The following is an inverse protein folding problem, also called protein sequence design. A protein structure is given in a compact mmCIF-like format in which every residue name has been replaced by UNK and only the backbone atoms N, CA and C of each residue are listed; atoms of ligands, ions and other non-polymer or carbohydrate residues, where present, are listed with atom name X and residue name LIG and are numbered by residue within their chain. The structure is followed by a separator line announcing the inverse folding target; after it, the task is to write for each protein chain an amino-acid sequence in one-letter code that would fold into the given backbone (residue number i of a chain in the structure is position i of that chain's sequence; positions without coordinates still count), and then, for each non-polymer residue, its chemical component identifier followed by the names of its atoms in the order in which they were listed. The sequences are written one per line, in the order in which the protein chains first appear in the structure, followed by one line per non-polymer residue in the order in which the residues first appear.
data_IF_834620507315
#
_entry.id   IF_834620507315
#
_cell.length_a   1.000
_cell.length_b   1.000
_cell.length_c   1.000
_cell.angle_alpha   90.00
_cell.angle_beta   90.00
_cell.angle_gamma   90.00
#
_symmetry.space_group_name_H-M   'P 1'
#
loop_
_entity.id
_entity.type
_entity.pdbx_description
1 polymer ?
#
# COMPACT_ATOMS: atom_id res chain seq x y z
N UNK A 1 -10.76 -27.66 -4.67
CA UNK A 1 -12.10 -27.29 -4.28
C UNK A 1 -12.63 -27.93 -3.51
N UNK A 2 -13.28 -27.71 -2.13
CA UNK A 2 -13.55 -28.66 -1.21
C UNK A 2 -14.55 -29.09 -1.19
N UNK A 3 -16.17 -28.13 -2.42
CA UNK A 3 -17.50 -28.52 -2.44
C UNK A 3 -17.67 -29.34 -3.95
N UNK A 4 -16.34 -28.93 -4.91
CA UNK A 4 -16.69 -28.80 -6.32
C UNK A 4 -17.86 -27.60 -6.92
N UNK A 5 -17.65 -27.28 -8.28
CA UNK A 5 -18.00 -26.68 -8.75
C UNK A 5 -20.26 -26.37 -9.02
N UNK A 6 -20.43 -27.77 -9.30
CA UNK A 6 -21.77 -27.96 -9.27
C UNK A 6 -22.25 -27.75 -7.68
N UNK A 7 -22.07 -28.21 -6.41
CA UNK A 7 -22.20 -27.82 -5.29
C UNK A 7 -22.32 -26.59 -4.67
N UNK A 8 -21.03 -25.64 -5.37
CA UNK A 8 -20.45 -24.52 -4.61
C UNK A 8 -22.17 -23.60 -5.74
N UNK A 9 -22.58 -23.97 -7.35
CA UNK A 9 -23.84 -23.20 -7.58
C UNK A 9 -25.04 -23.20 -7.65
N UNK A 10 -25.30 -25.04 -7.24
CA UNK A 10 -26.61 -25.73 -7.38
C UNK A 10 -27.21 -26.43 -5.62
N UNK A 11 -25.32 -26.21 -4.96
CA UNK A 11 -25.67 -26.84 -3.67
C UNK A 11 -26.75 -26.27 -2.68
N UNK A 12 -27.04 -24.79 -2.95
CA UNK A 12 -28.00 -24.02 -1.86
C UNK A 12 -26.76 -23.70 -0.62
N UNK A 13 -25.82 -23.43 -0.38
CA UNK A 13 -24.77 -22.96 0.41
C UNK A 13 -24.89 -21.73 1.15
N UNK A 14 -25.21 -21.66 2.14
CA UNK A 14 -25.38 -20.25 2.63
C UNK A 14 -23.34 -20.41 3.49
N UNK A 15 -22.79 -19.12 2.96
CA UNK A 15 -21.56 -18.62 3.28
C UNK A 15 -21.56 -17.39 4.25
N UNK A 16 -21.19 -17.68 5.70
CA UNK A 16 -20.91 -16.57 6.26
C UNK A 16 -19.68 -16.10 6.24
N UNK A 17 -19.05 -15.27 5.85
CA UNK A 17 -17.85 -13.96 5.84
C UNK A 17 -17.42 -13.86 7.05
N UNK A 18 -16.16 -13.77 7.44
CA UNK A 18 -15.58 -12.64 8.36
C UNK A 18 -15.64 -11.80 8.67
N UNK A 19 -16.23 -10.58 7.18
CA UNK A 19 -15.89 -9.64 6.76
C UNK A 19 -16.67 -8.80 8.09
N UNK A 20 -16.05 -7.51 8.71
CA UNK A 20 -16.84 -6.45 9.93
C UNK A 20 -17.13 -5.47 8.50
N UNK A 21 -18.59 -4.97 8.50
CA UNK A 21 -18.97 -4.03 7.31
C UNK A 21 -18.53 -2.30 7.81
N UNK A 22 -18.09 -2.17 8.85
CA UNK A 22 -17.72 -0.73 9.78
C UNK A 22 -16.17 -0.93 9.35
N UNK A 23 -15.42 -1.77 9.80
CA UNK A 23 -13.79 -2.03 9.37
C UNK A 23 -13.27 -1.64 8.01
N UNK A 24 -14.33 -2.31 7.23
CA UNK A 24 -14.42 -2.45 5.44
C UNK A 24 -14.28 -1.24 5.24
N UNK A 25 -15.39 -0.11 5.78
CA UNK A 25 -15.36 1.49 5.53
C UNK A 25 -14.25 1.68 5.59
N UNK A 26 -14.36 1.54 7.01
CA UNK A 26 -12.92 2.48 7.91
C UNK A 26 -11.51 1.53 6.41
N UNK A 27 -10.88 0.72 6.66
CA UNK A 27 -9.89 0.14 5.50
C UNK A 27 -10.36 0.63 4.57
N UNK A 28 -11.17 0.99 3.66
CA UNK A 28 -11.64 1.53 2.26
C UNK A 28 -10.74 2.79 2.60
N UNK A 29 -11.27 3.82 3.49
CA UNK A 29 -11.44 4.81 3.25
C UNK A 29 -9.58 5.56 3.85
N UNK A 30 -9.68 4.81 5.04
CA UNK A 30 -8.09 4.52 4.77
C UNK A 30 -7.03 4.62 4.09
N UNK A 31 -7.20 3.60 2.90
CA UNK A 31 -6.61 3.13 1.76
C UNK A 31 -6.29 4.42 0.92
N UNK A 32 -7.64 4.66 0.32
CA UNK A 32 -8.01 5.89 -0.26
C UNK A 32 -7.45 6.82 -0.20
N UNK A 33 -7.87 7.35 1.17
CA UNK A 33 -6.98 8.43 1.46
C UNK A 33 -5.30 8.71 1.20
N UNK A 34 -4.90 7.29 1.91
CA UNK A 34 -3.43 7.12 1.71
C UNK A 34 -2.90 7.19 0.15
N UNK A 35 -3.19 6.79 -0.64
CA UNK A 35 -2.98 6.62 -2.08
C UNK A 35 -3.33 7.79 -2.63
N UNK A 36 -4.18 8.74 -2.20
CA UNK A 36 -4.55 9.84 -2.53
C UNK A 36 -3.35 11.10 -2.31
N UNK A 37 -2.85 10.97 -0.97
CA UNK A 37 -1.81 11.39 -0.11
C UNK A 37 -0.95 11.54 -1.00
N UNK A 38 -0.42 10.19 -1.12
CA UNK A 38 1.22 9.89 -1.96
C UNK A 38 1.15 10.43 -3.12
N UNK A 39 0.22 10.28 -3.77
CA UNK A 39 0.49 11.02 -5.42
C UNK A 39 0.07 12.27 -5.56
N UNK A 40 -1.14 12.85 -4.81
CA UNK A 40 -0.96 14.26 -4.52
C UNK A 40 0.74 15.27 -4.33
N UNK A 41 1.65 14.14 -3.21
CA UNK A 41 2.74 14.73 -3.10
C UNK A 41 3.72 14.65 -4.08
N UNK A 42 3.43 13.72 -5.15
CA UNK A 42 4.13 13.90 -6.78
C UNK A 42 3.65 14.71 -7.70
N UNK A 43 2.73 15.49 -7.28
CA UNK A 43 2.10 16.56 -8.49
C UNK A 43 1.29 15.97 -9.01
N UNK A 44 0.66 17.46 -9.70
CA UNK A 44 -0.39 17.26 -10.62
C UNK A 44 -0.01 17.03 -11.93
N UNK A 45 -0.89 16.30 -12.76
CA UNK A 45 -0.33 15.94 -14.26
C UNK A 45 -1.36 16.20 -15.44
N UNK A 46 -2.22 17.45 -14.86
CA UNK A 46 -2.94 18.38 -15.58
C UNK A 46 -4.24 18.02 -15.78
N UNK A 47 -5.18 18.55 -16.29
CA UNK A 47 -6.74 18.19 -16.57
C UNK A 47 -6.87 16.77 -17.29
N UNK A 48 -8.17 16.82 -17.14
CA UNK A 48 -8.50 15.44 -18.24
C UNK A 48 -8.95 16.11 -19.60
N UNK A 49 -9.32 16.68 -19.89
CA UNK A 49 -8.92 17.42 -21.13
C UNK A 49 -9.64 19.34 -20.92
N UNK A 50 -9.48 19.77 -21.96
CA UNK A 50 -9.86 20.90 -22.13
C UNK A 50 -10.80 21.38 -23.51
N UNK A 51 -12.25 21.28 -23.01
CA UNK A 51 -13.37 21.41 -23.91
C UNK A 51 -14.61 22.26 -24.05
N UNK A 52 -14.53 23.14 -24.74
CA UNK A 52 -14.94 24.56 -24.77
C UNK A 52 -16.72 24.22 -25.21
N UNK A 53 -17.36 22.88 -25.52
CA UNK A 53 -18.70 22.66 -25.37
C UNK A 53 -19.25 22.85 -24.52
N UNK A 54 -20.86 23.27 -24.74
CA UNK A 54 -21.84 23.26 -23.61
C UNK A 54 -22.18 22.17 -23.18
N UNK A 55 -21.99 21.07 -23.48
CA UNK A 55 -22.36 19.96 -23.62
C UNK A 55 -21.54 19.12 -23.00
N UNK A 56 -20.08 19.64 -22.57
CA UNK A 56 -19.29 18.89 -21.85
C UNK A 56 -19.26 17.45 -20.82
N UNK A 57 -20.90 18.08 -20.35
CA UNK A 57 -20.68 16.72 -19.54
C UNK A 57 -21.25 15.55 -19.93
N UNK A 58 -22.15 15.52 -20.93
CA UNK A 58 -22.43 14.32 -21.99
C UNK A 58 -21.06 13.32 -22.49
N UNK A 59 -19.79 13.92 -22.63
CA UNK A 59 -18.81 13.10 -23.06
C UNK A 59 -17.98 12.49 -21.83
N UNK A 60 -17.67 13.22 -20.52
CA UNK A 60 -17.32 12.75 -19.04
C UNK A 60 -17.75 12.06 -18.56
N UNK A 61 -19.11 12.52 -18.09
CA UNK A 61 -19.83 11.95 -17.10
C UNK A 61 -20.06 10.29 -16.99
N UNK A 62 -20.20 9.97 -18.16
CA UNK A 62 -20.19 8.36 -18.52
C UNK A 62 -18.91 7.80 -18.60
N UNK A 63 -17.78 8.18 -18.31
CA UNK A 63 -16.96 7.30 -17.69
C UNK A 63 -16.76 7.50 -16.09
N UNK A 64 -17.92 7.68 -15.08
CA UNK A 64 -17.99 6.68 -14.56
C UNK A 64 -16.66 7.30 -13.22
N UNK A 65 -16.63 8.32 -12.70
CA UNK A 65 -14.89 8.57 -12.15
C UNK A 65 -15.06 7.83 -10.44
N UNK A 66 -14.10 8.09 -10.18
CA UNK A 66 -13.82 6.49 -9.45
C UNK A 66 -13.75 7.52 -7.91
N UNK A 67 -14.66 6.41 -7.48
CA UNK A 67 -14.54 7.23 -5.54
C UNK A 67 -15.55 8.14 -5.11
N UNK A 68 -15.55 8.76 -5.03
CA UNK A 68 -16.50 9.76 -4.56
C UNK A 68 -16.21 11.12 -5.52
N UNK A 69 -15.25 11.36 -6.39
CA UNK A 69 -15.11 12.36 -7.50
C UNK A 69 -15.85 12.63 -8.24
N UNK A 70 -16.31 14.22 -8.78
CA UNK A 70 -17.21 14.50 -9.34
C UNK A 70 -16.42 14.88 -10.71
N UNK A 71 -16.85 15.45 -11.60
CA UNK A 71 -16.40 15.66 -13.14
C UNK A 71 -16.64 17.22 -12.92
N UNK A 72 -15.30 18.38 -13.09
CA UNK A 72 -16.04 19.55 -13.16
C UNK A 72 -15.64 20.65 -14.03
N UNK A 73 -15.98 21.43 -14.74
CA UNK A 73 -15.42 22.39 -16.07
C UNK A 73 -15.28 23.77 -15.13
N UNK A 74 -14.01 24.25 -15.34
CA UNK A 74 -13.54 25.12 -15.33
C UNK A 74 -14.14 26.24 -15.91
N UNK A 75 -14.95 27.69 -15.42
CA UNK A 75 -15.69 28.16 -16.22
C UNK A 75 -15.57 29.72 -15.97
N UNK A 76 -14.63 30.41 -14.57
CA UNK A 76 -13.89 31.46 -14.65
C UNK A 76 -12.74 31.58 -13.46
N UNK A 77 -11.88 32.47 -13.54
CA UNK A 77 -10.90 32.59 -12.29
C UNK A 77 -11.76 34.25 -11.71
N UNK A 78 -11.09 33.98 -10.02
CA UNK A 78 -11.39 35.00 -9.38
C UNK A 78 -9.72 35.32 -8.98
N UNK A 79 -9.50 36.46 -9.56
CA UNK A 79 -8.40 37.06 -9.21
C UNK A 79 -8.28 37.53 -8.27
N UNK A 80 -9.08 38.08 -7.65
CA UNK A 80 -9.06 38.91 -6.10
C UNK A 80 -8.93 37.71 -5.11
N UNK A 81 -9.43 36.22 -5.22
CA UNK A 81 -9.54 35.24 -4.20
C UNK A 81 -8.50 34.19 -4.11
N UNK A 82 -7.80 34.30 -5.47
CA UNK A 82 -6.68 33.24 -6.13
C UNK A 82 -7.65 31.93 -6.71
N UNK A 83 -8.56 32.25 -6.88
CA UNK A 83 -9.27 30.84 -6.69
C UNK A 83 -9.88 30.41 -8.78
N UNK A 84 -10.55 29.56 -8.42
CA UNK A 84 -11.57 29.33 -9.67
C UNK A 84 -12.86 29.07 -9.63
N UNK A 85 -13.51 29.31 -10.12
CA UNK A 85 -14.94 28.64 -10.67
C UNK A 85 -15.22 27.88 -11.14
N UNK A 86 -16.19 26.52 -11.04
CA UNK A 86 -16.48 25.24 -11.65
C UNK A 86 -17.75 25.09 -11.77
N UNK A 87 -18.22 24.55 -12.65
CA UNK A 87 -19.36 24.01 -13.39
C UNK A 87 -19.37 22.74 -13.27
N UNK A 88 -20.40 22.01 -12.17
CA UNK A 88 -20.54 20.56 -11.58
C UNK A 88 -21.87 20.27 -12.51
N UNK A 89 -22.04 18.99 -12.42
CA UNK A 89 -23.59 18.56 -12.96
C UNK A 89 -23.71 17.77 -11.77
N UNK A 90 -24.84 17.56 -11.40
CA UNK A 90 -25.50 16.70 -10.18
C UNK A 90 -27.07 16.84 -10.38
N UNK A 91 -27.30 16.08 -10.54
CA UNK A 91 -28.90 15.63 -11.30
C UNK A 91 -29.24 16.22 -11.79
N UNK A 92 -28.83 15.96 -12.81
CA UNK A 92 -28.89 17.23 -14.38
C UNK A 92 -28.94 18.38 -14.13
N UNK A 93 -28.58 18.72 -12.88
CA UNK A 93 -28.56 20.27 -12.49
C UNK A 93 -26.90 20.75 -12.82
N UNK A 94 -27.02 22.11 -13.55
CA UNK A 94 -25.69 22.66 -13.16
C UNK A 94 -25.47 23.44 -12.11
N UNK A 95 -24.55 22.94 -11.30
CA UNK A 95 -23.91 23.75 -10.11
C UNK A 95 -22.95 24.51 -10.41
N UNK A 96 -22.55 25.89 -9.57
CA UNK A 96 -21.33 26.70 -9.98
C UNK A 96 -21.12 26.95 -8.67
N UNK A 97 -19.83 26.64 -8.65
CA UNK A 97 -19.22 26.55 -7.28
C UNK A 97 -17.58 26.49 -7.15
N UNK A 98 -16.97 27.40 -5.86
CA UNK A 98 -15.49 27.68 -5.97
C UNK A 98 -14.49 26.40 -5.86
N UNK A 99 -13.99 26.28 -6.19
CA UNK A 99 -12.75 25.30 -6.76
C UNK A 99 -11.48 25.92 -5.15
N UNK A 100 -11.37 25.11 -4.20
CA UNK A 100 -10.42 25.10 -3.15
C UNK A 100 -9.81 24.15 -3.09
N UNK A 101 -8.70 24.07 -1.97
CA UNK A 101 -7.45 23.51 -2.09
C UNK A 101 -6.88 22.39 -2.97
N UNK A 102 -6.20 23.41 -4.30
CA UNK A 102 -5.64 23.37 -5.37
C UNK A 102 -4.25 23.70 -5.56
N UNK A 103 -3.52 24.54 -4.27
CA UNK A 103 -2.56 24.19 -3.78
C UNK A 103 -1.12 23.34 -4.20
N UNK A 104 -1.79 21.86 -3.57
CA UNK A 104 -0.84 20.66 -3.82
C UNK A 104 -0.57 20.28 -5.73
N UNK A 105 -1.47 21.23 -6.19
CA UNK A 105 -1.20 20.95 -7.69
C UNK A 105 -0.17 21.11 -8.23
N UNK A 106 1.19 21.35 -7.86
CA UNK A 106 2.27 21.11 -8.61
C UNK A 106 2.70 20.75 -9.61
N UNK A 107 3.39 20.84 -10.94
CA UNK A 107 3.35 20.14 -11.76
C UNK A 107 4.03 19.22 -11.63
N UNK A 108 4.08 17.81 -12.03
CA UNK A 108 4.94 16.51 -11.67
C UNK A 108 5.81 16.34 -13.03
N UNK A 109 6.83 16.76 -12.98
CA UNK A 109 8.02 17.13 -13.75
C UNK A 109 8.56 15.05 -13.89
N UNK A 110 9.37 15.21 -14.62
CA UNK A 110 10.32 13.55 -15.00
C UNK A 110 11.05 13.73 -14.04
N UNK A 111 11.39 12.63 -13.60
CA UNK A 111 12.12 12.26 -12.20
C UNK A 111 11.35 12.40 -11.07
N UNK A 112 10.19 12.77 -11.05
CA UNK A 112 9.56 12.89 -9.54
C UNK A 112 9.93 14.61 -9.05
N UNK A 113 10.28 15.28 -9.83
CA UNK A 113 10.48 16.44 -9.80
C UNK A 113 9.37 17.52 -9.64
N UNK A 114 9.24 18.32 -8.74
CA UNK A 114 7.86 19.08 -8.65
C UNK A 114 7.74 20.56 -9.42
N UNK A 115 7.49 21.08 -9.85
CA UNK A 115 7.26 22.51 -10.81
C UNK A 115 7.04 23.43 -9.47
N UNK A 116 6.79 25.15 -9.91
CA UNK A 116 6.84 26.04 -9.21
C UNK A 116 6.02 25.59 -7.80
N UNK A 117 6.04 26.38 -6.61
CA UNK A 117 4.42 26.73 -6.05
C UNK A 117 3.42 27.31 -6.54
N UNK A 118 2.23 26.66 -6.19
CA UNK A 118 1.47 27.43 -7.04
C UNK A 118 0.31 28.77 -5.99
N UNK A 119 0.33 29.50 -6.41
CA UNK A 119 -0.29 30.84 -5.54
C UNK A 119 -1.62 30.95 -6.42
N UNK A 120 -2.59 30.61 -7.25
CA UNK A 120 -3.76 31.13 -7.57
C UNK A 120 -4.09 29.80 -8.77
N UNK A 121 -5.34 29.83 -8.85
CA UNK A 121 -5.76 28.63 -9.93
C UNK A 121 -5.23 28.93 -11.26
N UNK A 122 -5.29 30.00 -12.16
CA UNK A 122 -4.75 30.06 -12.92
C UNK A 122 -3.16 29.94 -13.13
N UNK A 123 -1.99 29.41 -12.50
CA UNK A 123 -0.55 28.93 -12.51
C UNK A 123 -0.80 27.53 -12.87
N UNK A 124 -1.44 26.64 -12.68
CA UNK A 124 -2.19 25.49 -13.35
C UNK A 124 -3.10 24.92 -14.10
N UNK A 125 -4.50 25.97 -14.40
CA UNK A 125 -5.74 25.49 -14.66
C UNK A 125 -5.80 26.56 -15.82
N UNK A 126 -6.35 26.09 -17.05
CA UNK A 126 -7.02 27.02 -17.99
C UNK A 126 -8.57 26.97 -18.02
N UNK A 127 -8.98 28.04 -18.69
CA UNK A 127 -10.76 28.11 -18.66
C UNK A 127 -11.06 26.62 -19.95
N UNK A 128 -12.27 26.03 -19.62
CA UNK A 128 -12.58 25.40 -20.12
C UNK A 128 -12.07 23.52 -19.55
N UNK A 129 -11.19 23.68 -19.10
CA UNK A 129 -10.45 22.43 -18.40
C UNK A 129 -11.29 21.58 -17.52
N UNK A 130 -10.90 20.19 -18.09
CA UNK A 130 -12.09 19.23 -17.26
C UNK A 130 -11.44 18.57 -16.42
N UNK A 131 -11.46 18.96 -15.36
CA UNK A 131 -10.80 17.92 -13.55
C UNK A 131 -11.55 17.30 -12.90
N UNK A 132 -11.04 16.04 -11.93
CA UNK A 132 -11.94 15.75 -11.25
C UNK A 132 -12.08 16.54 -9.30
N UNK A 133 -13.08 16.61 -9.45
CA UNK A 133 -12.65 17.22 -7.71
C UNK A 133 -13.82 16.33 -6.99
N UNK A 134 -13.65 16.72 -5.78
CA UNK A 134 -14.49 16.20 -4.48
C UNK A 134 -14.81 17.14 -4.08
N UNK A 135 -16.62 16.84 -3.61
CA UNK A 135 -17.09 18.20 -2.44
C UNK A 135 -16.65 17.84 -1.52
N UNK A 136 -16.64 19.49 -1.01
CA UNK A 136 -16.38 20.08 0.25
C UNK A 136 -17.73 19.77 1.20
N UNK A 137 -17.84 20.28 2.31
CA UNK A 137 -18.99 20.33 3.48
C UNK A 137 -19.68 21.80 2.86
N UNK A 138 -18.64 22.65 2.45
CA UNK A 138 -19.74 24.23 2.22
C UNK A 138 -19.29 24.39 0.73
N UNK A 139 -20.44 23.24 0.38
CA UNK A 139 -20.73 23.73 -1.36
C UNK A 139 -19.27 24.41 -2.06
N UNK A 140 -18.31 23.91 -1.47
CA UNK A 140 -17.16 24.02 -2.30
C UNK A 140 -17.10 22.73 -3.23
N UNK A 141 -15.58 22.67 -3.67
CA UNK A 141 -14.88 21.53 -4.36
C UNK A 141 -13.85 22.04 -4.53
N UNK A 142 -12.94 20.25 -3.60
CA UNK A 142 -11.54 20.28 -3.92
C UNK A 142 -11.02 19.61 -5.42
N UNK A 143 -9.70 20.35 -6.16
CA UNK A 143 -9.31 19.32 -6.83
C UNK A 143 -8.56 18.42 -6.90
N UNK A 144 -8.88 17.42 -7.75
CA UNK A 144 -8.47 15.51 -7.22
C UNK A 144 -7.57 15.22 -8.35
N UNK A 145 -7.52 14.37 -8.59
CA UNK A 145 -6.74 13.15 -9.42
C UNK A 145 -6.91 11.75 -9.39
N UNK A 146 -6.96 11.20 -10.01
CA UNK A 146 -6.84 9.55 -9.94
C UNK A 146 -5.57 9.41 -9.95
N UNK A 147 -4.89 8.65 -8.75
CA UNK A 147 -3.79 8.24 -8.04
C UNK A 147 -3.12 6.86 -9.54
N UNK A 148 -2.01 7.20 -9.97
CA UNK A 148 -0.88 6.33 -10.40
C UNK A 148 -0.75 5.17 -9.73
N UNK A 149 -0.62 5.41 -8.44
CA UNK A 149 -0.17 4.29 -7.75
C UNK A 149 -1.56 3.55 -7.19
N UNK A 150 -1.19 2.36 -6.57
CA UNK A 150 -1.86 1.60 -6.21
C UNK A 150 -1.58 0.94 -4.74
N UNK A 151 -2.43 0.08 -4.02
CA UNK A 151 -1.97 -0.45 -2.61
C UNK A 151 -2.58 -1.69 -2.27
N UNK A 152 -2.92 -2.45 -1.02
CA UNK A 152 -3.46 -3.10 -0.32
C UNK A 152 -3.78 -2.59 1.39
N UNK A 153 -4.94 -3.10 1.45
CA UNK A 153 -4.66 -2.80 3.21
C UNK A 153 -5.34 -4.38 3.65
N UNK A 154 -5.42 -4.73 4.74
CA UNK A 154 -6.21 -6.08 5.19
C UNK A 154 -5.71 -5.34 6.67
N UNK A 155 -6.61 -6.21 7.22
CA UNK A 155 -6.69 -5.76 8.91
C UNK A 155 -7.76 -7.49 8.99
N UNK A 156 -7.05 -8.23 10.38
CA UNK A 156 -7.14 -9.24 11.00
C UNK A 156 -6.78 -9.95 12.74
N UNK A 157 -7.56 -10.40 12.78
CA UNK A 157 -7.36 -10.99 14.44
C UNK A 157 -6.40 -11.74 14.16
N UNK A 158 -4.97 -10.92 15.21
CA UNK A 158 -3.85 -11.82 15.01
C UNK A 158 -4.25 -13.15 16.32
N UNK A 159 -5.01 -13.53 17.03
CA UNK A 159 -5.54 -14.89 17.35
C UNK A 159 -6.51 -15.71 16.92
N UNK A 160 -7.20 -15.49 15.96
CA UNK A 160 -7.89 -16.16 15.45
C UNK A 160 -7.75 -16.19 13.78
N UNK A 161 -7.17 -15.45 12.97
CA UNK A 161 -6.85 -15.25 11.90
C UNK A 161 -7.92 -14.93 11.10
N UNK A 162 -8.70 -14.32 11.48
CA UNK A 162 -10.32 -14.02 10.97
C UNK A 162 -9.66 -12.71 10.32
N UNK A 163 -10.17 -12.46 8.94
CA UNK A 163 -10.21 -11.50 8.23
C UNK A 163 -10.92 -10.72 8.47
N UNK A 164 -11.18 -9.38 9.31
CA UNK A 164 -11.99 -8.37 9.50
C UNK A 164 -12.74 -7.45 8.20
N UNK A 165 -11.33 -6.79 7.78
CA UNK A 165 -11.54 -5.98 5.84
C UNK A 165 -10.08 -6.67 5.43
N UNK A 166 -10.25 -6.39 3.98
CA UNK A 166 -9.52 -6.61 3.08
C UNK A 166 -9.73 -5.89 1.65
N UNK A 167 -8.59 -4.31 1.49
CA UNK A 167 -8.88 -4.09 -0.14
C UNK A 167 -7.60 -4.15 -0.66
N UNK A 168 -7.73 -4.34 -2.00
CA UNK A 168 -7.02 -4.77 -2.77
C UNK A 168 -6.54 -3.84 -3.79
N UNK A 169 -7.16 -2.52 -3.66
CA UNK A 169 -6.75 -1.19 -4.84
C UNK A 169 -7.47 -0.13 -4.47
N UNK A 170 -7.07 1.10 -5.50
CA UNK A 170 -8.07 2.45 -5.65
C UNK A 170 -9.80 2.26 -5.92
N UNK A 171 -9.82 1.54 -6.65
CA UNK A 171 -10.97 1.20 -7.50
C UNK A 171 -10.88 -0.12 -8.04
N UNK A 172 -12.03 -0.93 -7.91
CA UNK A 172 -11.88 -2.86 -7.99
C UNK A 172 -12.08 -2.34 -9.80
N UNK A 173 -13.10 -1.32 -10.20
CA UNK A 173 -13.80 -1.04 -11.68
C UNK A 173 -12.77 -0.62 -12.93
N UNK A 174 -11.51 -0.30 -12.06
CA UNK A 174 -10.15 0.15 -12.99
C UNK A 174 -8.90 -1.06 -12.73
N UNK A 175 -9.19 -1.46 -11.16
CA UNK A 175 -8.50 -2.73 -11.24
C UNK A 175 -9.14 -3.93 -10.47
N UNK A 176 -9.41 -5.30 -11.28
CA UNK A 176 -9.89 -6.29 -10.02
C UNK A 176 -8.56 -7.26 -9.65
N UNK A 177 -7.42 -6.31 -9.74
CA UNK A 177 -6.31 -7.37 -9.22
C UNK A 177 -5.94 -6.99 -7.56
N UNK A 178 -6.12 -8.07 -6.81
CA UNK A 178 -5.93 -7.72 -5.27
C UNK A 178 -4.71 -8.14 -5.08
N UNK A 179 -4.14 -7.10 -4.60
CA UNK A 179 -2.64 -6.74 -4.03
C UNK A 179 -2.35 -7.18 -2.82
N UNK A 180 -3.40 -7.38 -2.01
CA UNK A 180 -3.33 -8.13 -0.68
C UNK A 180 -2.99 -9.72 -0.82
N UNK A 181 -3.49 -10.41 -1.51
CA UNK A 181 -3.70 -11.81 -1.79
C UNK A 181 -2.66 -11.97 -3.37
N UNK A 182 -2.43 -11.45 -4.43
CA UNK A 182 -1.96 -12.02 -5.66
C UNK A 182 -0.79 -10.93 -5.90
N UNK A 183 -0.66 -10.06 -5.11
CA UNK A 183 0.83 -9.24 -5.68
C UNK A 183 1.88 -10.11 -4.25
N UNK A 184 3.16 -10.90 -5.33
CA UNK A 184 4.32 -10.69 -4.46
C UNK A 184 5.13 -9.65 -4.54
N UNK A 185 5.37 -9.43 -3.72
CA UNK A 185 6.56 -8.17 -3.42
C UNK A 185 7.96 -8.38 -2.40
N UNK A 186 8.68 -7.91 -2.07
CA UNK A 186 9.63 -7.61 -1.56
C UNK A 186 9.70 -7.30 -0.22
N UNK A 187 8.99 -7.75 0.93
CA UNK A 187 8.82 -7.18 2.32
C UNK A 187 10.26 -6.46 2.86
N UNK A 188 11.28 -6.51 2.69
CA UNK A 188 12.14 -5.72 2.58
C UNK A 188 12.63 -5.71 4.25
N UNK A 189 12.93 -4.30 4.42
CA UNK A 189 13.54 -4.78 6.11
C UNK A 189 12.30 -5.42 7.06
N UNK A 190 10.99 -5.17 6.72
CA UNK A 190 9.71 -5.93 7.43
C UNK A 190 10.02 -7.49 7.44
N UNK A 191 11.01 -8.06 7.32
CA UNK A 191 11.73 -9.83 6.91
C UNK A 191 12.90 -9.68 8.01
N UNK A 192 13.32 -8.67 8.79
CA UNK A 192 14.37 -8.52 9.37
C UNK A 192 13.65 -9.44 11.00
N UNK A 193 12.37 -8.78 11.70
CA UNK A 193 12.27 -9.64 12.82
C UNK A 193 12.16 -11.38 12.64
N UNK A 194 11.81 -11.97 11.64
CA UNK A 194 11.97 -13.35 11.52
C UNK A 194 13.51 -13.78 11.45
N UNK A 195 14.71 -12.79 11.33
CA UNK A 195 16.46 -13.34 11.33
C UNK A 195 16.28 -13.04 12.82
N UNK A 196 16.20 -12.10 13.35
CA UNK A 196 16.18 -11.78 14.79
C UNK A 196 15.63 -12.51 15.76
N UNK A 197 14.42 -13.49 15.10
CA UNK A 197 13.12 -14.51 15.82
C UNK A 197 14.55 -15.85 16.07
N UNK A 198 15.06 -16.12 15.02
CA UNK A 198 16.35 -17.22 14.42
C UNK A 198 17.28 -16.56 15.26
N UNK A 199 18.33 -15.56 15.93
CA UNK A 199 18.85 -15.26 16.75
C UNK A 199 18.57 -15.54 18.52
N UNK A 200 17.16 -15.14 18.81
CA UNK A 200 17.18 -15.43 19.85
C UNK A 200 16.75 -17.36 20.28
N UNK A 201 16.16 -17.64 19.27
CA UNK A 201 16.14 -19.34 19.21
C UNK A 201 17.49 -20.13 19.15
N UNK A 202 18.36 -19.52 18.79
CA UNK A 202 20.03 -19.94 18.50
C UNK A 202 20.48 -19.17 19.70
N UNK A 203 20.29 -18.84 20.42
CA UNK A 203 21.20 -18.09 22.16
C UNK A 203 21.37 -17.26 22.40
N UNK A 204 21.31 -16.24 20.82
CA UNK A 204 21.76 -14.90 21.01
C UNK A 204 20.90 -14.26 22.58
N UNK A 205 20.74 -13.27 22.75
CA UNK A 205 20.26 -12.48 24.16
C UNK A 205 19.98 -10.99 23.23
N UNK A 206 18.80 -10.24 23.58
CA UNK A 206 19.04 -8.89 23.53
C UNK A 206 19.88 -7.87 23.39
N UNK A 207 21.15 -8.03 24.44
CA UNK A 207 21.84 -7.15 25.39
C UNK A 207 23.39 -8.04 24.19
N UNK A 208 23.43 -9.07 23.37
CA UNK A 208 24.23 -9.80 22.89
C UNK A 208 24.96 -8.53 21.56
N UNK A 209 26.32 -8.60 21.47
CA UNK A 209 27.00 -7.71 21.02
C UNK A 209 27.05 -8.25 19.47
N UNK A 210 26.77 -7.16 18.41
CA UNK A 210 26.77 -8.02 17.09
C UNK A 210 27.60 -6.86 16.45
N UNK A 211 28.69 -6.58 15.52
CA UNK A 211 29.45 -5.50 14.67
C UNK A 211 28.89 -5.21 13.52
N UNK A 212 28.21 -3.52 13.78
CA UNK A 212 28.11 -2.93 12.81
C UNK A 212 29.34 -2.06 11.91
N UNK A 213 29.01 -2.60 11.07
CA UNK A 213 31.04 -2.32 9.89
C UNK A 213 30.37 -3.08 8.86
N UNK A 214 31.54 -2.39 7.95
CA UNK A 214 31.65 -2.65 6.47
C UNK A 214 31.38 -4.32 6.01
N UNK A 215 30.79 -4.57 5.36
CA UNK A 215 30.71 -5.81 5.06
C UNK A 215 30.47 -6.30 3.24
N UNK A 216 31.60 -7.05 2.79
CA UNK A 216 31.91 -7.48 1.94
C UNK A 216 31.79 -9.28 1.41
N UNK A 217 30.83 -9.76 0.79
CA UNK A 217 30.64 -11.00 -0.03
C UNK A 217 31.35 -11.00 -1.36
N UNK A 218 32.45 -12.19 -1.30
CA UNK A 218 32.67 -12.50 -2.73
C UNK A 218 31.49 -13.87 -2.96
N UNK A 219 30.49 -12.88 -4.42
CA UNK A 219 29.40 -13.96 -4.72
C UNK A 219 30.62 -14.44 -6.50
N UNK A 220 31.65 -14.78 -6.47
CA UNK A 220 32.24 -15.45 -7.83
C UNK A 220 32.41 -14.77 -8.40
N UNK A 221 33.03 -15.12 -9.74
CA UNK A 221 33.39 -14.53 -10.93
C UNK A 221 31.90 -13.85 -11.83
N UNK A 222 30.86 -14.39 -11.54
CA UNK A 222 29.59 -13.88 -12.46
C UNK A 222 28.93 -12.84 -11.54
N UNK A 223 28.76 -12.93 -10.52
CA UNK A 223 28.16 -11.93 -9.07
C UNK A 223 29.17 -10.40 -9.12
N UNK A 224 30.46 -10.93 -8.94
CA UNK A 224 31.07 -10.20 -7.92
C UNK A 224 31.34 -10.07 -6.60
N UNK A 225 31.26 -8.77 -5.64
CA UNK A 225 31.57 -8.77 -4.65
C UNK A 225 30.34 -8.07 -4.45
N UNK A 226 29.83 -8.14 -3.19
CA UNK A 226 28.47 -7.59 -2.84
C UNK A 226 28.80 -7.47 -1.59
N UNK A 227 28.19 -5.44 -1.72
CA UNK A 227 28.52 -4.92 -0.60
C UNK A 227 27.45 -3.92 0.11
N UNK A 228 26.83 -5.02 0.89
CA UNK A 228 25.78 -4.14 1.15
C UNK A 228 25.69 -3.07 2.35
N UNK A 229 25.14 -2.01 2.64
CA UNK A 229 25.31 -0.91 3.56
C UNK A 229 24.20 -0.92 4.38
N UNK A 230 24.09 0.21 5.19
CA UNK A 230 23.28 0.70 5.94
C UNK A 230 22.18 2.14 5.49
N UNK A 231 21.46 2.24 5.36
CA UNK A 231 20.35 3.29 4.97
C UNK A 231 21.20 4.80 4.95
N UNK A 232 21.37 4.95 6.56
CA UNK A 232 22.10 6.03 6.53
C UNK A 232 23.85 6.32 5.98
N UNK A 233 24.23 5.24 5.35
CA UNK A 233 25.77 4.78 4.68
C UNK A 233 26.39 4.83 6.28
N UNK A 234 26.47 4.56 7.42
CA UNK A 234 26.74 5.44 8.81
C UNK A 234 27.14 3.78 9.11
N UNK A 235 28.46 3.71 10.27
CA UNK A 235 28.65 2.31 10.88
C UNK A 235 28.59 2.86 12.36
N UNK A 236 28.55 2.06 13.08
CA UNK A 236 28.12 2.17 14.60
C UNK A 236 28.90 1.23 15.75
N UNK A 237 29.83 0.56 14.80
CA UNK A 237 30.15 -0.27 15.76
C UNK A 237 29.89 -1.85 16.45
N UNK A 238 30.25 -2.24 17.15
CA UNK A 238 29.32 -3.42 18.22
C UNK A 238 28.70 -2.36 18.92
N UNK A 239 27.00 -3.30 18.67
CA UNK A 239 26.09 -2.80 18.73
C UNK A 239 25.22 -3.95 19.61
N UNK A 240 24.11 -3.89 20.45
CA UNK A 240 22.95 -4.72 21.13
C UNK A 240 22.75 -5.29 19.91
N UNK A 241 22.10 -6.53 20.12
CA UNK A 241 20.84 -7.23 19.31
C UNK A 241 19.52 -6.01 19.39
N UNK A 242 19.25 -5.51 20.04
CA UNK A 242 17.97 -4.79 20.59
C UNK A 242 18.56 -3.64 19.79
N UNK A 243 19.57 -2.78 19.69
CA UNK A 243 19.78 -1.53 18.61
C UNK A 243 19.90 -1.99 16.72
N UNK A 244 19.78 -3.26 16.92
CA UNK A 244 19.98 -3.48 15.15
C UNK A 244 18.61 -3.89 15.00
N UNK A 245 17.94 -4.15 15.49
CA UNK A 245 16.35 -4.32 15.20
C UNK A 245 15.29 -3.11 15.05
N UNK A 246 15.65 -2.08 16.10
CA UNK A 246 15.05 -0.97 16.59
C UNK A 246 15.73 0.18 15.31
N UNK A 247 16.81 -0.01 14.67
CA UNK A 247 17.16 1.07 14.15
C UNK A 247 17.10 0.65 12.46
N UNK A 248 16.69 -1.01 12.53
CA UNK A 248 16.25 -1.06 11.13
C UNK A 248 17.87 -1.72 10.54
N UNK A 249 19.45 -1.91 11.56
CA UNK A 249 20.93 -2.01 10.69
C UNK A 249 20.50 -3.40 9.99
N UNK A 250 21.06 -2.77 8.50
CA UNK A 250 21.40 -4.07 7.25
C UNK A 250 22.58 -4.82 7.85
N UNK A 251 23.54 -4.33 8.08
CA UNK A 251 25.04 -5.07 8.36
C UNK A 251 25.15 -5.69 9.61
N UNK A 252 24.42 -5.48 10.55
CA UNK A 252 23.79 -6.32 11.78
C UNK A 252 22.92 -7.68 11.47
N UNK A 253 21.68 -7.10 10.02
CA UNK A 253 20.71 -8.47 9.99
C UNK A 253 21.91 -9.15 9.09
N UNK A 254 22.69 -8.95 8.65
CA UNK A 254 23.06 -9.70 7.82
C UNK A 254 24.53 -10.92 8.68
N UNK A 255 25.01 -10.14 9.61
CA UNK A 255 25.86 -10.79 10.33
C UNK A 255 25.57 -11.74 11.10
N UNK A 256 24.41 -11.60 11.35
CA UNK A 256 23.22 -12.61 12.55
C UNK A 256 22.93 -13.66 11.42
N UNK A 257 22.22 -13.57 9.94
CA UNK A 257 22.52 -14.14 9.41
C UNK A 257 23.46 -15.19 8.69
N UNK A 258 24.33 -14.62 8.85
CA UNK A 258 25.59 -15.29 8.54
C UNK A 258 25.96 -16.34 9.58
N UNK A 259 26.21 -15.00 10.38
CA UNK A 259 26.61 -16.56 11.94
C UNK A 259 25.61 -17.70 12.01
N UNK A 260 24.42 -17.54 12.18
CA UNK A 260 23.63 -18.45 12.18
C UNK A 260 23.39 -19.84 11.38
N UNK A 261 23.38 -19.49 9.67
CA UNK A 261 23.15 -19.68 8.49
C UNK A 261 21.82 -19.60 8.07
N UNK A 262 21.98 -19.36 6.62
CA UNK A 262 20.18 -19.14 6.04
C UNK A 262 19.39 -20.73 6.26
N UNK A 263 20.28 -21.47 6.31
CA UNK A 263 18.73 -22.64 6.71
C UNK A 263 18.24 -22.24 8.12
N UNK A 264 18.50 -21.81 9.00
CA UNK A 264 17.95 -21.91 10.08
C UNK A 264 16.65 -20.43 9.81
N UNK A 265 17.43 -19.72 9.41
CA UNK A 265 16.48 -18.37 8.93
C UNK A 265 15.38 -18.76 8.11
N UNK A 266 15.62 -19.77 7.00
CA UNK A 266 14.84 -19.88 6.32
C UNK A 266 14.00 -20.82 6.87
N UNK A 267 14.31 -21.65 7.88
CA UNK A 267 13.01 -22.38 8.99
C UNK A 267 12.04 -21.74 9.45
N UNK A 268 12.51 -20.76 9.84
CA UNK A 268 11.45 -19.71 10.80
C UNK A 268 10.66 -19.09 9.93
N UNK A 269 11.25 -18.33 8.63
CA UNK A 269 10.30 -17.94 7.33
C UNK A 269 9.13 -18.63 7.23
N UNK A 270 9.63 -20.13 7.01
CA UNK A 270 8.53 -21.00 6.37
C UNK A 270 7.85 -21.73 7.62
N UNK A 271 8.31 -21.73 8.97
CA UNK A 271 7.51 -21.67 10.59
C UNK A 271 6.23 -20.97 10.53
N UNK A 272 6.51 -19.51 10.45
CA UNK A 272 5.93 -18.35 10.86
C UNK A 272 5.09 -18.25 9.23
N UNK A 273 5.16 -18.84 8.44
CA UNK A 273 4.59 -19.14 6.93
C UNK A 273 4.71 -17.01 5.80
N UNK A 274 5.36 -16.74 6.64
CA UNK A 274 5.91 -15.46 5.63
C UNK A 274 6.61 -15.39 4.21
N UNK A 275 7.57 -16.78 3.99
CA UNK A 275 7.95 -17.05 3.11
C UNK A 275 8.46 -18.69 2.68
N UNK A 276 7.59 -19.36 1.84
CA UNK A 276 7.99 -20.93 1.37
C UNK A 276 9.20 -21.38 0.75
N UNK A 277 10.30 -22.20 0.85
CA UNK A 277 11.38 -22.75 0.20
C UNK A 277 12.15 -21.28 -0.29
N UNK A 278 12.44 -20.67 0.94
CA UNK A 278 13.35 -19.22 0.85
C UNK A 278 14.57 -19.59 0.63
N UNK A 279 15.37 -19.45 -0.42
CA UNK A 279 17.10 -19.43 -1.19
C UNK A 279 17.85 -18.84 0.00
N UNK A 280 18.50 -19.79 0.25
CA UNK A 280 20.22 -19.55 1.09
C UNK A 280 20.89 -18.88 0.61
N UNK A 281 20.75 -17.49 -0.18
CA UNK A 281 21.41 -16.45 -0.02
C UNK A 281 21.46 -15.45 1.06
N UNK A 282 22.19 -14.42 1.71
CA UNK A 282 22.19 -13.83 2.24
C UNK A 282 21.75 -12.52 2.21
N UNK A 283 21.02 -11.58 0.80
CA UNK A 283 20.33 -11.06 0.75
C UNK A 283 18.89 -11.40 1.13
N UNK A 284 18.74 -12.32 1.35
CA UNK A 284 16.81 -12.83 1.81
C UNK A 284 17.07 -12.13 3.28
N UNK A 285 17.93 -12.04 4.33
CA UNK A 285 18.06 -11.33 5.20
C UNK A 285 17.49 -10.06 5.42
N UNK A 286 17.21 -9.47 4.27
CA UNK A 286 17.14 -8.13 4.31
C UNK A 286 15.55 -8.04 3.27
N UNK A 287 15.12 -9.60 3.30
CA UNK A 287 13.80 -9.66 2.74
C UNK A 287 13.69 -9.08 1.04
N UNK A 288 14.45 -9.44 0.45
CA UNK A 288 14.91 -9.51 -1.05
C UNK A 288 14.16 -10.66 -1.87
N UNK A 289 13.92 -11.78 -0.45
CA UNK A 289 12.28 -12.23 -1.56
C UNK A 289 10.73 -11.76 -1.67
N UNK A 290 9.81 -12.56 -1.76
CA UNK A 290 8.57 -12.09 -2.41
C UNK A 290 7.62 -12.74 -1.27
N UNK A 291 6.55 -11.97 -0.93
CA UNK A 291 5.51 -12.32 0.04
C UNK A 291 4.10 -11.91 -0.66
N UNK A 292 3.27 -12.33 -0.29
CA UNK A 292 2.17 -11.50 -0.41
C UNK A 292 2.02 -10.36 1.49
N UNK A 293 0.99 -9.60 1.61
CA UNK A 293 0.41 -8.92 2.06
C UNK A 293 -0.29 -9.48 3.32
N UNK A 294 -0.70 -10.70 2.48
CA UNK A 294 -1.78 -11.50 3.94
C UNK A 294 -0.86 -12.32 4.41
N UNK A 295 0.27 -12.87 3.82
CA UNK A 295 0.93 -14.07 4.44
C UNK A 295 1.71 -13.21 5.32
N UNK A 296 2.11 -12.11 5.30
CA UNK A 296 3.33 -11.07 5.72
C UNK A 296 2.50 -10.57 7.28
N UNK A 297 0.97 -10.19 6.92
CA UNK A 297 0.19 -10.22 8.11
C UNK A 297 -0.02 -10.92 8.99
N UNK A 298 -0.19 -12.20 8.64
CA UNK A 298 -0.48 -13.80 9.06
C UNK A 298 0.57 -14.01 10.13
N UNK A 299 1.60 -13.92 9.60
CA UNK A 299 2.74 -13.88 10.09
C UNK A 299 3.46 -13.34 11.09
N UNK A 300 3.08 -11.97 11.20
CA UNK A 300 3.02 -10.66 12.79
C UNK A 300 2.24 -11.03 13.15
N UNK A 301 1.10 -11.53 13.26
CA UNK A 301 -0.01 -12.08 14.47
C UNK A 301 0.84 -12.57 15.00
N UNK A 302 1.78 -13.48 14.72
CA UNK A 302 2.61 -14.23 15.82
C UNK A 302 3.29 -13.81 17.10
N UNK A 303 4.03 -12.37 16.66
CA UNK A 303 4.37 -11.66 17.52
C UNK A 303 3.92 -11.03 18.62
N UNK A 304 1.84 -11.38 18.55
CA UNK A 304 1.17 -10.52 19.48
C UNK A 304 0.29 -11.96 20.18
N UNK A 305 0.25 -12.97 19.44
CA UNK A 305 -0.46 -13.28 19.64
C UNK A 305 0.15 -14.89 20.98
N UNK A 306 1.41 -14.70 21.48
CA UNK A 306 2.10 -15.53 22.32
C UNK A 306 2.84 -16.74 21.48
N UNK A 307 3.25 -16.46 20.00
CA UNK A 307 4.03 -17.36 18.91
C UNK A 307 3.32 -18.01 18.19
N UNK A 308 2.13 -18.14 18.13
CA UNK A 308 1.13 -19.22 17.59
C UNK A 308 1.14 -18.34 16.41
N UNK A 309 1.00 -19.69 14.99
CA UNK A 309 0.92 -19.27 13.56
C UNK A 309 -0.98 -19.79 13.67
N UNK A 310 -0.98 -18.52 12.48
CA UNK A 310 -2.59 -18.04 12.80
C UNK A 310 -2.69 -18.34 11.04
N UNK A 311 -3.41 -19.20 10.62
CA UNK A 311 -4.49 -19.33 9.54
C UNK A 311 -5.04 -17.87 8.62
N UNK A 312 -4.89 -17.24 7.90
CA UNK A 312 -6.22 -16.06 7.22
C UNK A 312 -7.36 -16.83 7.50
N UNK A 313 -8.38 -16.60 7.36
CA UNK A 313 -9.82 -16.71 6.89
C UNK A 313 -10.58 -15.73 6.73
N UNK A 314 -11.57 -15.62 5.06
CA UNK A 314 -12.26 -15.21 5.19
C UNK A 314 -13.65 -15.39 5.03
N UNK A 315 -13.77 -16.89 5.77
CA UNK A 315 -14.74 -17.27 5.67
C UNK A 315 -15.10 -18.15 7.36
N UNK A 316 -16.30 -17.49 7.99
CA UNK A 316 -16.75 -18.26 9.24
C UNK A 316 -17.19 -19.04 9.37
N UNK A 317 -17.99 -19.89 8.20
CA UNK A 317 -19.10 -20.81 8.03
C UNK A 317 -19.62 -20.58 6.88
N UNK A 318 -19.74 -22.25 6.44
CA UNK A 318 -20.51 -22.71 5.53
C UNK A 318 -21.52 -23.81 5.89
N UNK A 319 -22.41 -23.35 5.65
CA UNK A 319 -23.67 -24.91 5.54
C UNK A 319 -24.29 -24.92 4.42
N UNK A 320 -24.87 -26.20 4.06
CA UNK A 320 -25.67 -26.55 3.35
C UNK A 320 -27.37 -26.92 3.42
N UNK A 321 -27.55 -27.10 2.68
CA UNK A 321 -29.51 -27.05 2.83
C UNK A 321 -29.96 -28.10 4.38
N UNK A 322 -28.88 -28.39 4.63
CA UNK A 322 -29.56 -29.45 5.68
C UNK A 322 -28.65 -28.87 7.32
N UNK A 323 -28.28 -27.50 7.29
CA UNK A 323 -27.36 -27.40 8.47
C UNK A 323 -25.87 -27.63 8.60
#
# INVERSE_FOLDING_TARGET
LIFGEDYLYNGGLSVRSSLNTEIQIFADNALKKGLLQYDKRHGFRGPIANDVSNNWHLKYIKNNPPHNFLIAKIIKFDEKNNNAQVEVILKDEKIHADLVNFKWARTSLPGGYLGPKINKASDILQLNDIIYVSSDSQQSYSLEQIPKINGGIIIMDPYTGRVFALSGGFDFNKSNFNRVIQAKRQPGSSFKPFVYMSALENGLQPNSLILDAPFVVDQGSDLGKWKPENYGKKFYGPSTLRKGIENSRNLMTIRIAQYLGMEKVAEIANRAGVMKNMPNVLSMALGAGETSLIDLTAAYASFVNGGKKVEPSLIDRIQDRRG
#
